data_IF_478417683803
#
_entry.id   IF_478417683803
#
_cell.length_a   1.000
_cell.length_b   1.000
_cell.length_c   1.000
_cell.angle_alpha   90.00
_cell.angle_beta   90.00
_cell.angle_gamma   90.00
#
_symmetry.space_group_name_H-M   'P 1'
#
loop_
_entity.id
_entity.type
_entity.pdbx_description
1 polymer ?
#
# COMPACT_ATOMS: atom_id res chain seq x y z
N UNK A 1 21.08 49.63 48.37
CA UNK A 1 19.40 49.14 48.90
C UNK A 1 18.80 50.51 48.48
N UNK A 2 17.95 50.06 47.59
CA UNK A 2 16.01 50.52 47.75
C UNK A 2 15.65 49.13 46.66
N UNK A 3 14.70 48.50 47.08
CA UNK A 3 13.54 48.00 45.70
C UNK A 3 12.74 48.74 45.20
N UNK A 4 12.34 48.46 44.07
CA UNK A 4 11.18 48.08 43.53
C UNK A 4 10.80 48.08 41.95
N UNK A 5 10.52 46.74 41.22
CA UNK A 5 10.18 46.56 39.74
C UNK A 5 8.50 47.47 39.43
N UNK A 6 8.83 47.90 38.90
CA UNK A 6 7.63 48.46 38.07
C UNK A 6 7.15 47.53 37.17
N UNK A 7 6.19 46.35 37.56
CA UNK A 7 5.74 45.46 36.72
C UNK A 7 4.80 46.43 35.51
N UNK A 8 5.23 46.56 34.32
CA UNK A 8 4.17 47.16 32.91
C UNK A 8 3.72 45.09 32.53
N UNK A 9 2.94 44.95 32.79
CA UNK A 9 1.74 44.13 32.49
C UNK A 9 1.55 45.14 31.25
N UNK A 10 1.82 44.78 30.02
CA UNK A 10 1.34 44.98 28.65
C UNK A 10 1.44 43.67 27.93
N UNK A 11 -0.32 43.84 28.18
CA UNK A 11 -1.12 42.89 27.63
C UNK A 11 -1.38 43.33 25.86
N UNK A 12 -0.79 43.24 25.23
CA UNK A 12 -1.22 42.86 23.69
C UNK A 12 -1.69 42.16 23.32
N UNK A 13 -3.11 42.06 23.76
CA UNK A 13 -4.20 41.26 23.01
C UNK A 13 -4.29 41.32 21.76
N UNK A 14 -3.91 40.55 20.66
CA UNK A 14 -4.72 39.95 19.10
C UNK A 14 -4.86 40.59 18.68
N UNK A 15 -4.13 40.73 17.37
CA UNK A 15 -4.13 40.90 16.16
C UNK A 15 -3.34 39.90 15.23
N UNK A 16 -3.28 39.18 15.53
CA UNK A 16 -2.87 38.17 14.87
C UNK A 16 -4.49 37.49 14.40
N UNK A 17 -4.50 38.50 13.24
CA UNK A 17 -5.24 37.76 12.48
C UNK A 17 -5.06 36.68 11.77
N UNK A 18 -5.67 34.92 12.38
CA UNK A 18 -4.99 34.10 11.99
C UNK A 18 -5.40 34.21 10.47
N UNK A 19 -4.53 34.59 9.13
CA UNK A 19 -4.82 33.47 8.01
C UNK A 19 -4.78 32.24 8.02
N UNK A 20 -5.42 31.50 9.49
CA UNK A 20 -5.54 29.94 9.21
C UNK A 20 -7.12 29.93 8.10
N UNK A 21 -6.53 30.42 6.80
CA UNK A 21 -7.60 29.47 6.03
C UNK A 21 -7.73 28.29 6.19
N UNK A 22 -8.88 28.27 7.43
CA UNK A 22 -8.94 26.76 7.80
C UNK A 22 -9.84 26.30 6.08
N UNK A 23 -9.18 25.12 5.94
CA UNK A 23 -9.36 24.28 4.73
C UNK A 23 -10.87 23.58 5.08
N UNK A 24 -11.49 24.38 5.12
CA UNK A 24 -13.19 23.81 5.30
C UNK A 24 -13.36 23.50 3.62
N UNK A 25 -13.65 22.10 3.52
CA UNK A 25 -13.65 21.63 2.35
C UNK A 25 -14.94 21.98 2.68
N UNK A 26 -15.08 22.64 0.89
CA UNK A 26 -16.78 22.91 0.33
C UNK A 26 -17.56 21.81 -0.48
N UNK A 27 -18.99 22.13 -0.25
CA UNK A 27 -19.60 21.15 -0.59
C UNK A 27 -19.10 20.03 -1.53
N UNK A 28 -18.58 20.79 -2.71
CA UNK A 28 -18.24 20.31 -4.20
C UNK A 28 -16.68 19.79 -3.91
N UNK A 29 -15.83 20.58 -3.33
CA UNK A 29 -14.84 19.61 -2.82
C UNK A 29 -15.05 17.98 -2.04
N UNK A 30 -15.73 18.31 -0.62
CA UNK A 30 -16.13 17.09 -0.44
C UNK A 30 -16.65 16.21 -0.94
N UNK A 31 -17.58 15.97 -2.14
CA UNK A 31 -18.25 15.50 -3.43
C UNK A 31 -17.37 14.97 -3.96
N UNK A 32 -16.13 15.53 -4.67
CA UNK A 32 -15.08 15.18 -5.18
C UNK A 32 -14.15 13.97 -4.46
N UNK A 33 -13.66 14.51 -3.24
CA UNK A 33 -13.04 13.82 -2.39
C UNK A 33 -13.53 12.13 -1.98
N UNK A 34 -15.28 12.18 -1.75
CA UNK A 34 -15.46 11.41 -1.36
C UNK A 34 -15.97 10.22 -2.98
N UNK A 35 -15.79 10.65 -4.25
CA UNK A 35 -15.63 9.76 -5.79
C UNK A 35 -14.35 9.82 -5.09
N UNK A 36 -13.24 10.25 -5.13
CA UNK A 36 -11.97 9.66 -5.14
C UNK A 36 -11.69 8.78 -4.09
N UNK A 37 -11.79 8.77 -2.79
CA UNK A 37 -11.95 7.75 -2.15
C UNK A 37 -12.70 6.58 -2.40
N UNK A 38 -13.80 6.14 -3.08
CA UNK A 38 -14.53 5.13 -3.64
C UNK A 38 -13.60 4.67 -4.95
N UNK A 39 -12.79 5.80 -5.42
CA UNK A 39 -11.67 4.96 -6.54
C UNK A 39 -10.80 4.11 -5.47
N UNK A 40 -10.20 5.02 -4.51
CA UNK A 40 -8.85 4.40 -3.74
C UNK A 40 -9.66 2.85 -2.97
N UNK A 41 -11.05 2.77 -2.61
CA UNK A 41 -11.40 1.47 -1.82
C UNK A 41 -11.45 0.30 -2.89
N UNK A 42 -11.72 0.47 -4.33
CA UNK A 42 -11.55 -0.43 -5.76
C UNK A 42 -10.66 -0.72 -5.88
N UNK A 43 -9.18 -0.11 -5.93
CA UNK A 43 -7.72 -0.40 -5.74
C UNK A 43 -7.42 -1.60 -4.68
N UNK A 44 -7.35 -0.71 -3.35
CA UNK A 44 -7.64 -1.82 -2.27
C UNK A 44 -7.89 -3.08 -2.74
N UNK A 45 -9.44 -2.98 -2.49
CA UNK A 45 -10.25 -4.36 -2.55
C UNK A 45 -9.47 -5.06 -3.95
N UNK A 46 -9.11 -4.64 -5.28
CA UNK A 46 -8.41 -5.95 -6.06
C UNK A 46 -6.97 -5.80 -5.38
N UNK A 47 -6.34 -5.34 -4.35
CA UNK A 47 -5.24 -5.33 -4.06
C UNK A 47 -5.32 -6.69 -2.92
N UNK A 48 -5.65 -7.03 -2.15
CA UNK A 48 -6.60 -7.83 -1.58
C UNK A 48 -6.56 -9.01 -1.95
N UNK A 49 -7.49 -9.23 -2.87
CA UNK A 49 -8.03 -10.23 -4.40
C UNK A 49 -6.12 -11.21 -4.72
N UNK A 50 -5.42 -9.34 -5.18
CA UNK A 50 -4.10 -10.46 -5.91
C UNK A 50 -3.57 -10.70 -4.89
N UNK A 51 -3.55 -10.34 -3.55
CA UNK A 51 -2.71 -11.25 -2.62
C UNK A 51 -3.05 -12.47 -2.51
N UNK A 52 -4.31 -12.96 -2.04
CA UNK A 52 -5.10 -14.05 -2.04
C UNK A 52 -4.98 -15.05 -3.46
N UNK A 53 -4.96 -14.25 -5.11
CA UNK A 53 -5.40 -15.14 -5.71
C UNK A 53 -4.34 -15.25 -6.83
N UNK A 54 -2.46 -14.66 -6.60
CA UNK A 54 -1.68 -14.98 -7.26
C UNK A 54 -2.00 -15.60 -8.52
N UNK A 55 -2.11 -16.60 -8.78
CA UNK A 55 -2.37 -17.33 -9.96
C UNK A 55 -3.30 -16.78 -11.22
N UNK A 56 -3.85 -16.30 -10.94
CA UNK A 56 -4.66 -15.36 -12.12
C UNK A 56 -4.44 -14.07 -12.96
N UNK A 57 -3.56 -13.47 -12.48
CA UNK A 57 -3.34 -12.43 -12.94
C UNK A 57 -2.25 -12.60 -14.29
N UNK A 58 -2.34 -11.21 -15.57
CA UNK A 58 -1.58 -11.46 -16.30
C UNK A 58 -0.88 -9.85 -16.86
N UNK A 59 -0.17 -10.12 -18.09
CA UNK A 59 0.05 -8.49 -17.85
C UNK A 59 -0.59 -7.31 -19.09
N UNK A 60 -1.61 -8.12 -19.18
CA UNK A 60 -3.14 -7.15 -19.71
C UNK A 60 -3.94 -6.46 -17.59
N UNK A 61 -3.63 -7.36 -17.17
CA UNK A 61 -3.98 -6.56 -15.96
C UNK A 61 -3.03 -5.55 -15.66
N UNK A 62 -2.10 -5.73 -16.03
CA UNK A 62 -0.71 -4.62 -15.44
C UNK A 62 -0.99 -3.18 -15.56
N UNK A 63 -1.59 -3.14 -17.45
CA UNK A 63 -1.63 -2.26 -17.68
C UNK A 63 -3.02 -1.40 -17.07
N UNK A 64 -4.22 -2.03 -16.45
CA UNK A 64 -5.28 -1.87 -15.81
C UNK A 64 -5.10 -1.05 -14.68
N UNK A 65 -4.38 -1.59 -14.17
CA UNK A 65 -4.11 -1.47 -12.22
C UNK A 65 -2.87 -0.56 -12.21
N UNK A 66 -2.16 -0.42 -13.40
CA UNK A 66 -1.31 0.77 -13.71
C UNK A 66 -2.33 2.37 -13.67
N UNK A 67 -2.98 2.09 -14.43
CA UNK A 67 -3.92 3.42 -15.20
C UNK A 67 -5.00 3.65 -13.58
N UNK A 68 -5.85 2.62 -12.83
CA UNK A 68 -6.39 2.89 -11.58
C UNK A 68 -5.06 3.19 -10.81
N UNK A 69 -4.25 2.90 -10.16
CA UNK A 69 -3.48 3.16 -9.23
C UNK A 69 -2.99 4.69 -9.48
N UNK A 70 -3.01 4.96 -10.69
CA UNK A 70 -2.39 6.71 -11.12
C UNK A 70 -3.41 7.59 -11.13
N UNK A 71 -4.84 6.96 -11.60
CA UNK A 71 -5.85 7.98 -11.31
C UNK A 71 -6.52 8.09 -9.98
N UNK A 72 -6.22 6.73 -9.04
CA UNK A 72 -6.87 7.56 -7.95
C UNK A 72 -5.91 8.03 -6.83
N UNK A 73 -4.58 7.51 -7.08
CA UNK A 73 -3.77 8.23 -6.03
C UNK A 73 -3.37 9.99 -6.67
N UNK A 74 -3.45 9.98 -7.45
CA UNK A 74 -3.32 11.62 -8.18
C UNK A 74 -5.30 12.42 -7.55
N UNK A 75 -5.95 12.06 -7.76
CA UNK A 75 -7.72 12.19 -7.28
C UNK A 75 -7.46 12.06 -5.80
N UNK A 76 -6.63 11.20 -4.82
CA UNK A 76 -6.67 11.15 -3.44
C UNK A 76 -6.00 11.91 -3.12
N UNK A 77 -4.53 12.60 -3.23
CA UNK A 77 -3.89 13.23 -3.20
C UNK A 77 -3.92 15.01 -3.42
N UNK A 78 -5.17 15.20 -4.15
CA UNK A 78 -5.50 16.13 -4.40
C UNK A 78 -7.26 16.70 -3.23
N UNK A 79 -7.08 15.89 -2.48
CA UNK A 79 -8.37 15.97 -1.18
C UNK A 79 -7.83 15.42 -0.36
N UNK A 80 -6.25 15.08 0.49
CA UNK A 80 -6.74 15.11 1.20
C UNK A 80 -6.71 16.05 2.29
N UNK A 81 -7.16 15.49 3.57
CA UNK A 81 -8.19 16.24 4.78
C UNK A 81 -9.35 16.69 4.30
N UNK A 82 -10.13 16.47 3.53
CA UNK A 82 -11.64 16.14 2.96
C UNK A 82 -11.85 14.88 2.51
N UNK A 83 -13.34 14.64 3.12
CA UNK A 83 -14.45 13.58 3.38
C UNK A 83 -13.55 12.67 4.19
N UNK A 84 -13.50 11.68 3.62
CA UNK A 84 -12.61 10.12 4.52
C UNK A 84 -10.82 10.09 3.65
N UNK A 85 -10.44 11.15 3.10
CA UNK A 85 -8.75 10.69 2.65
C UNK A 85 -8.31 11.23 3.58
N UNK A 86 -7.63 10.52 3.94
CA UNK A 86 -6.16 10.57 5.06
C UNK A 86 -4.56 10.47 4.05
N UNK A 87 -3.82 11.05 5.08
CA UNK A 87 -2.27 10.62 4.37
C UNK A 87 -1.84 8.88 4.12
N UNK A 88 -2.63 8.48 5.92
CA UNK A 88 -2.61 6.83 5.76
C UNK A 88 -3.16 6.25 4.33
N UNK A 89 -4.17 6.96 3.96
CA UNK A 89 -5.02 6.36 2.81
C UNK A 89 -3.98 6.50 1.93
N UNK A 90 -3.37 7.69 1.51
CA UNK A 90 -2.40 7.86 0.50
C UNK A 90 -1.08 6.45 0.27
N UNK A 91 -0.48 6.41 1.85
CA UNK A 91 0.90 5.07 1.73
C UNK A 91 0.34 4.56 2.10
N UNK A 92 -1.05 4.06 2.32
CA UNK A 92 -1.76 2.67 2.35
C UNK A 92 -1.93 2.27 0.41
N UNK A 93 -2.40 3.22 -0.11
CA UNK A 93 -2.97 2.91 -1.84
C UNK A 93 -1.68 2.80 -2.99
N UNK A 94 -0.08 3.70 -2.15
CA UNK A 94 0.83 3.69 -3.05
C UNK A 94 1.76 2.01 -2.72
N UNK A 95 1.44 1.63 -1.35
CA UNK A 95 2.17 0.33 -1.01
C UNK A 95 1.26 -0.75 -1.75
N UNK A 96 0.00 -0.35 -1.87
CA UNK A 96 -0.86 -1.58 -2.76
C UNK A 96 -0.54 -1.70 -4.44
N UNK A 97 -0.64 -0.37 -4.77
CA UNK A 97 0.14 -0.12 -6.62
C UNK A 97 1.15 -0.49 -6.81
N UNK A 98 2.39 -0.09 -5.88
CA UNK A 98 3.96 -0.98 -6.08
C UNK A 98 3.62 -2.23 -6.08
N UNK A 99 2.93 -3.17 -5.34
CA UNK A 99 2.50 -4.35 -5.18
C UNK A 99 2.19 -5.05 -6.04
N UNK A 100 0.84 -4.56 -6.64
CA UNK A 100 0.31 -5.09 -7.64
C UNK A 100 1.01 -4.27 -9.22
N UNK A 101 1.63 -3.72 -9.59
CA UNK A 101 2.45 -3.53 -10.85
C UNK A 101 3.54 -4.33 -11.08
N UNK A 102 4.20 -4.34 -9.37
CA UNK A 102 5.69 -4.96 -9.57
C UNK A 102 5.41 -6.81 -9.94
N UNK A 103 3.33 -7.31 -9.58
CA UNK A 103 3.42 -8.18 -9.71
C UNK A 103 3.08 -9.06 -10.95
N UNK A 104 1.96 -8.05 -11.65
CA UNK A 104 1.36 -8.22 -13.10
C UNK A 104 2.47 -7.58 -14.13
N UNK A 105 3.71 -6.67 -13.81
CA UNK A 105 4.45 -6.29 -15.00
C UNK A 105 6.05 -7.02 -14.47
N UNK A 106 6.69 -6.57 -13.71
CA UNK A 106 8.38 -7.37 -13.45
C UNK A 106 8.94 -8.41 -13.24
N UNK A 107 7.59 -8.84 -12.46
CA UNK A 107 7.59 -10.18 -11.69
C UNK A 107 6.73 -11.17 -12.15
N UNK A 108 6.09 -10.83 -13.51
CA UNK A 108 5.66 -11.75 -13.91
C UNK A 108 5.69 -13.01 -14.81
N UNK A 109 7.27 -12.91 -15.66
CA UNK A 109 7.68 -13.71 -16.39
C UNK A 109 7.96 -14.83 -14.95
N UNK A 110 8.60 -14.04 -13.90
CA UNK A 110 8.71 -15.36 -13.21
C UNK A 110 7.66 -16.02 -12.70
N UNK A 111 6.50 -15.77 -11.81
CA UNK A 111 5.33 -16.08 -11.90
C UNK A 111 4.91 -17.36 -12.44
N UNK A 112 5.35 -17.02 -14.05
CA UNK A 112 4.52 -18.12 -15.11
C UNK A 112 5.82 -19.74 -14.86
N UNK A 113 6.80 -19.22 -14.40
CA UNK A 113 8.02 -19.66 -14.39
C UNK A 113 7.99 -21.05 -13.44
N UNK A 114 7.24 -19.97 -12.06
CA UNK A 114 6.95 -21.00 -10.53
C UNK A 114 6.01 -21.87 -10.76
N UNK A 115 4.81 -20.93 -11.60
CA UNK A 115 3.95 -22.21 -11.44
C UNK A 115 3.85 -23.90 -12.02
N UNK A 116 5.03 -23.49 -13.29
CA UNK A 116 5.61 -25.24 -13.88
C UNK A 116 5.78 -26.10 -12.56
N UNK A 117 6.46 -25.14 -11.56
CA UNK A 117 6.73 -25.66 -10.01
C UNK A 117 6.67 -25.88 -8.99
N UNK A 118 4.81 -26.15 -9.09
CA UNK A 118 3.66 -26.44 -8.41
C UNK A 118 3.78 -27.74 -7.65
N UNK A 119 4.70 -28.77 -8.08
CA UNK A 119 5.49 -29.64 -7.46
C UNK A 119 6.12 -29.83 -6.34
N UNK A 120 6.69 -28.43 -6.26
CA UNK A 120 7.48 -28.18 -4.64
C UNK A 120 6.61 -27.15 -4.04
N UNK A 121 6.59 -28.01 -2.68
CA UNK A 121 5.67 -27.97 -1.54
C UNK A 121 5.36 -26.10 -1.62
N UNK A 122 6.73 -25.71 -1.46
CA UNK A 122 6.92 -23.92 -1.22
C UNK A 122 6.27 -23.06 -2.33
N UNK A 123 6.41 -23.77 -3.81
CA UNK A 123 5.86 -22.97 -4.19
C UNK A 123 3.95 -23.46 -4.50
N UNK A 124 3.92 -24.75 -4.60
CA UNK A 124 2.45 -24.71 -3.82
C UNK A 124 1.74 -23.64 -2.70
N UNK A 125 2.57 -24.13 -1.95
CA UNK A 125 1.80 -23.19 -0.52
C UNK A 125 2.07 -21.52 -0.87
N UNK A 126 3.04 -21.00 -2.00
CA UNK A 126 3.09 -19.26 -2.12
C UNK A 126 1.48 -19.42 -2.94
N UNK A 127 1.26 -20.23 -3.69
CA UNK A 127 -0.08 -20.35 -4.51
C UNK A 127 -1.39 -20.32 -3.60
N UNK A 128 -0.80 -21.19 -2.49
CA UNK A 128 -2.43 -20.89 -2.11
C UNK A 128 -2.73 -20.04 -1.04
N UNK A 129 -4.36 -20.08 -1.22
CA UNK A 129 -5.10 -18.50 -0.45
C UNK A 129 -5.67 -18.87 0.97
N UNK A 130 -4.69 -20.49 1.33
CA UNK A 130 -5.30 -20.90 2.40
C UNK A 130 -4.11 -20.17 4.14
N UNK A 131 -3.12 -19.75 3.34
CA UNK A 131 -2.82 -18.02 4.16
C UNK A 131 -2.34 -18.92 5.65
N UNK A 132 -1.56 -19.67 5.87
CA UNK A 132 -1.01 -19.95 7.13
C UNK A 132 0.05 -19.46 7.11
N UNK A 133 0.26 -18.39 7.94
CA UNK A 133 1.98 -18.25 8.57
C UNK A 133 2.85 -18.57 9.17
N UNK A 134 2.51 -19.97 9.54
CA UNK A 134 3.02 -21.12 9.87
C UNK A 134 3.61 -21.55 8.78
N UNK A 135 3.29 -22.40 7.93
CA UNK A 135 3.59 -23.03 6.74
C UNK A 135 4.64 -21.48 5.68
N UNK A 136 4.03 -20.47 5.71
CA UNK A 136 4.80 -19.22 5.00
C UNK A 136 6.36 -19.45 5.37
N UNK A 137 6.33 -19.28 6.78
CA UNK A 137 7.94 -19.03 7.27
C UNK A 137 8.66 -20.42 7.43
N UNK A 138 8.48 -21.54 7.04
CA UNK A 138 8.81 -22.57 6.87
C UNK A 138 9.47 -22.70 5.45
N UNK A 139 8.22 -22.22 4.63
CA UNK A 139 9.07 -22.74 3.17
C UNK A 139 9.30 -21.46 2.81
N UNK A 140 9.79 -20.31 3.24
CA UNK A 140 11.04 -19.26 3.13
C UNK A 140 12.13 -19.76 2.34
N UNK A 141 13.03 -20.16 3.20
CA UNK A 141 14.58 -20.39 2.52
C UNK A 141 13.77 -21.66 1.16
N UNK A 142 13.03 -22.74 1.25
CA UNK A 142 12.84 -23.03 -0.10
C UNK A 142 12.55 -22.37 -1.31
N UNK A 143 11.48 -21.20 -0.83
CA UNK A 143 11.04 -20.44 -2.02
C UNK A 143 11.83 -19.33 -2.61
N UNK A 144 12.76 -18.82 -1.27
CA UNK A 144 13.49 -18.08 -2.20
C UNK A 144 14.92 -18.99 -3.02
N UNK A 145 15.18 -20.07 -2.52
CA UNK A 145 16.51 -20.51 -3.36
C UNK A 145 15.38 -21.33 -4.95
N UNK A 146 14.24 -21.47 -4.97
CA UNK A 146 13.40 -21.77 -6.00
C UNK A 146 13.40 -20.38 -6.84
N UNK A 147 12.75 -19.23 -6.44
CA UNK A 147 12.89 -18.04 -7.40
C UNK A 147 14.17 -17.54 -7.91
N UNK A 148 15.30 -18.20 -7.11
CA UNK A 148 16.75 -17.42 -7.51
C UNK A 148 17.24 -18.70 -8.61
N UNK A 149 16.51 -19.87 -8.32
CA UNK A 149 16.98 -20.94 -9.37
C UNK A 149 16.29 -20.77 -11.01
N UNK A 150 14.86 -20.70 -10.50
CA UNK A 150 14.05 -20.10 -11.81
C UNK A 150 13.65 -19.35 -12.95
N UNK A 151 14.33 -17.50 -11.60
CA UNK A 151 14.16 -16.41 -12.27
C UNK A 151 15.59 -16.02 -12.28
N UNK A 152 16.17 -16.43 -11.42
CA UNK A 152 17.63 -15.72 -11.35
C UNK A 152 18.09 -14.57 -9.70
N UNK A 153 19.11 -14.56 -9.67
CA UNK A 153 19.09 -13.65 -8.22
C UNK A 153 18.89 -12.42 -8.69
N UNK A 154 18.56 -11.29 -9.59
CA UNK A 154 18.34 -10.22 -10.00
C UNK A 154 16.72 -10.25 -9.56
N UNK A 155 15.93 -11.57 -9.94
CA UNK A 155 14.44 -11.24 -9.69
C UNK A 155 13.85 -11.27 -8.21
N UNK A 156 15.02 -12.02 -7.42
CA UNK A 156 15.09 -12.17 -5.95
C UNK A 156 15.19 -11.09 -5.17
N UNK A 157 16.22 -10.04 -6.14
CA UNK A 157 16.26 -8.55 -4.86
C UNK A 157 15.44 -8.04 -5.24
N UNK A 158 14.54 -7.76 -6.53
CA UNK A 158 13.23 -7.18 -6.96
C UNK A 158 12.22 -7.83 -6.11
N UNK A 159 12.27 -8.95 -5.48
CA UNK A 159 11.37 -9.82 -4.78
C UNK A 159 11.31 -9.34 -3.61
N UNK A 160 11.79 -9.57 -2.92
CA UNK A 160 12.19 -9.45 -1.32
C UNK A 160 11.34 -7.99 -0.92
N UNK A 161 11.53 -7.01 -1.06
CA UNK A 161 10.37 -5.81 -0.23
C UNK A 161 8.93 -6.04 -0.32
N UNK A 162 8.52 -6.67 -1.58
CA UNK A 162 6.94 -7.12 -1.54
C UNK A 162 7.19 -8.53 -0.94
N UNK A 163 7.69 -9.38 -1.01
CA UNK A 163 7.57 -10.61 -0.03
C UNK A 163 7.50 -10.39 1.19
N UNK A 164 8.49 -9.68 2.20
CA UNK A 164 7.95 -8.76 3.11
C UNK A 164 6.81 -8.20 3.74
N UNK A 165 6.20 -7.55 2.82
CA UNK A 165 4.65 -7.14 3.04
C UNK A 165 4.17 -8.00 2.90
N UNK A 166 3.84 -9.07 1.97
CA UNK A 166 2.70 -10.59 2.07
C UNK A 166 3.11 -11.31 3.45
N UNK A 167 3.90 -11.17 3.46
CA UNK A 167 4.25 -12.12 4.78
C UNK A 167 3.32 -11.78 6.07
N UNK A 168 3.84 -9.98 6.37
CA UNK A 168 3.31 -9.13 7.38
C UNK A 168 1.47 -9.36 7.21
N UNK A 169 1.17 -9.23 6.02
CA UNK A 169 -0.12 -9.40 5.73
C UNK A 169 -0.65 -10.83 6.08
N UNK A 170 -0.21 -11.82 5.42
CA UNK A 170 -0.96 -13.34 6.21
C UNK A 170 -0.31 -13.27 7.42
N UNK A 171 0.47 -12.85 8.35
CA UNK A 171 0.86 -13.15 9.83
C UNK A 171 0.32 -12.24 10.68
N UNK A 172 -0.29 -11.21 10.10
CA UNK A 172 -1.29 -10.14 10.68
C UNK A 172 -2.67 -10.62 11.28
N UNK A 173 -3.18 -11.18 10.01
CA UNK A 173 -4.26 -11.95 9.65
C UNK A 173 -4.64 -13.03 10.73
N UNK A 174 -3.44 -13.95 11.30
CA UNK A 174 -3.85 -15.08 11.65
C UNK A 174 -3.33 -14.96 13.47
N UNK A 175 -3.12 -13.87 13.89
CA UNK A 175 -3.64 -13.46 15.38
C UNK A 175 -5.31 -12.41 15.41
N UNK A 176 -6.04 -12.73 15.21
CA UNK A 176 -7.46 -12.73 15.36
C UNK A 176 -8.04 -13.95 15.20
#
# INVERSE_FOLDING_TARGET
>A
MRFSPIILISILLIANIDGQDDKKCNPVKTRLANSCYSSLVVVLSVFQIIQHTHEEYDASDHIKNSRNCDFSRKCATEHVGCGKITEQNITRLETACEYMNYLTGAFYPCMTKLRQKKSKKCVADYFSSTGDCENWRENRACLKWTIREECGVKFWKQYKPFWTKRADLICENSNE
#
